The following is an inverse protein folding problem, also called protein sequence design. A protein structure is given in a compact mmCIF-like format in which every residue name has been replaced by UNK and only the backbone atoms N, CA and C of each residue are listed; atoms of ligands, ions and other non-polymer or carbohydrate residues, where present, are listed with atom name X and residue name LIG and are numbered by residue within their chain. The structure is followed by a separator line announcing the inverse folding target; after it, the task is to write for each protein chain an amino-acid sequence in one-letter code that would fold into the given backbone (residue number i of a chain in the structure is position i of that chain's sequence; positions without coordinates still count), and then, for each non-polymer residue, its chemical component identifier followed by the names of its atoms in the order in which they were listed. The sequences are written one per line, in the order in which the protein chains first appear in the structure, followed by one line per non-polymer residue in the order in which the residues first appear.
data_IF_716078972720
#
_entry.id   IF_716078972720
#
_cell.length_a   1.000
_cell.length_b   1.000
_cell.length_c   1.000
_cell.angle_alpha   90.00
_cell.angle_beta   90.00
_cell.angle_gamma   90.00
#
_symmetry.space_group_name_H-M   'P 1'
#
loop_
_entity.id
_entity.type
_entity.pdbx_description
1 polymer ?
#
# COMPACT_ATOMS: atom_id res chain seq x y z
N UNK A 1 4.13 -14.79 -6.74
CA UNK A 1 3.60 -13.71 -6.67
C UNK A 1 3.17 -12.55 -5.41
N UNK A 2 1.82 -13.30 -4.86
CA UNK A 2 1.51 -12.80 -4.02
C UNK A 2 2.29 -12.29 -2.65
N UNK A 3 2.79 -12.95 -2.42
CA UNK A 3 4.04 -12.45 -0.96
C UNK A 3 4.65 -10.82 -1.36
N UNK A 4 5.14 -11.02 -2.66
CA UNK A 4 5.65 -9.40 -3.21
C UNK A 4 4.68 -8.81 -3.12
N UNK A 5 3.78 -8.89 -3.64
CA UNK A 5 2.48 -7.50 -3.59
C UNK A 5 2.75 -7.23 -2.14
N UNK A 6 2.55 -8.21 -1.02
CA UNK A 6 2.26 -7.85 0.69
C UNK A 6 3.71 -7.06 0.70
N UNK A 7 4.50 -7.75 0.70
CA UNK A 7 5.90 -7.10 1.01
C UNK A 7 6.20 -6.08 0.59
N UNK A 8 5.78 -5.02 -0.72
CA UNK A 8 5.90 -3.76 -1.29
C UNK A 8 5.07 -3.24 -1.09
N UNK A 9 3.40 -3.56 -0.11
CA UNK A 9 2.47 -2.38 0.37
C UNK A 9 3.40 -2.36 1.40
N UNK A 10 3.36 -3.25 2.60
CA UNK A 10 4.09 -2.88 3.76
C UNK A 10 5.56 -2.05 3.75
N UNK A 11 6.27 -2.24 2.63
CA UNK A 11 7.32 -1.22 2.47
C UNK A 11 7.16 0.11 1.82
N UNK A 12 5.82 0.19 0.81
CA UNK A 12 5.85 1.56 0.42
C UNK A 12 4.62 2.20 1.45
N UNK A 13 3.87 1.80 2.68
CA UNK A 13 3.53 2.39 3.33
C UNK A 13 4.25 2.39 4.58
N UNK A 14 5.16 2.03 5.23
CA UNK A 14 5.98 2.11 5.88
C UNK A 14 7.18 3.50 5.72
N UNK A 15 7.29 3.46 4.71
CA UNK A 15 7.87 4.26 4.02
C UNK A 15 7.15 5.59 4.01
N UNK A 16 5.80 5.66 3.65
CA UNK A 16 4.77 6.75 3.67
C UNK A 16 4.70 7.07 4.82
N UNK A 17 3.87 6.44 5.80
CA UNK A 17 4.05 6.59 7.01
C UNK A 17 4.97 7.29 7.99
N UNK A 18 6.27 6.70 7.46
CA UNK A 18 7.99 7.55 7.84
C UNK A 18 7.28 9.14 7.28
N UNK A 19 7.35 9.70 6.09
CA UNK A 19 7.42 10.27 5.78
C UNK A 19 6.60 11.51 6.01
N UNK A 20 5.09 10.90 6.50
CA UNK A 20 3.72 11.61 7.01
C UNK A 20 4.20 11.59 8.63
N UNK A 21 4.61 10.95 9.12
CA UNK A 21 4.82 11.11 10.93
C UNK A 21 6.22 12.29 11.05
N UNK A 22 6.92 12.66 9.88
CA UNK A 22 8.29 13.30 9.65
C UNK A 22 7.74 15.08 9.59
N UNK A 23 6.60 14.43 8.25
CA UNK A 23 5.96 16.02 8.41
C UNK A 23 4.91 16.46 9.19
N UNK A 24 4.40 15.65 9.91
CA UNK A 24 3.44 15.75 11.28
C UNK A 24 4.32 16.99 11.84
N UNK A 25 5.79 15.87 12.80
CA UNK A 25 6.68 16.81 13.82
C UNK A 25 7.38 18.22 13.00
N UNK A 26 8.04 17.87 11.90
CA UNK A 26 8.33 19.24 10.96
C UNK A 26 6.90 20.56 11.02
N UNK A 27 6.26 20.04 11.36
CA UNK A 27 4.86 21.02 11.17
C UNK A 27 4.27 21.52 9.42
N UNK A 28 4.48 20.50 8.76
CA UNK A 28 4.36 20.91 7.20
C UNK A 28 5.22 20.02 6.51
N UNK A 29 5.01 19.71 5.33
CA UNK A 29 5.85 19.22 4.38
C UNK A 29 6.75 20.74 3.70
N UNK A 30 7.98 20.50 3.89
CA UNK A 30 9.02 21.19 4.07
C UNK A 30 9.03 21.39 2.24
N UNK A 31 8.93 21.09 1.48
CA UNK A 31 8.35 21.23 0.06
C UNK A 31 6.90 20.67 0.01
N UNK A 32 6.70 21.07 -1.75
CA UNK A 32 5.26 19.99 -2.45
C UNK A 32 5.65 19.06 -3.12
N UNK A 33 7.09 18.82 -3.58
CA UNK A 33 7.69 17.97 -4.25
C UNK A 33 7.94 16.25 -3.01
N UNK A 34 8.09 16.57 -1.72
CA UNK A 34 7.74 16.02 -0.17
C UNK A 34 6.73 15.52 -0.30
N UNK A 35 5.17 16.60 -0.09
CA UNK A 35 4.04 15.60 -0.38
C UNK A 35 3.87 15.20 -1.32
N UNK A 36 4.16 15.37 -2.70
CA UNK A 36 3.64 14.75 -3.76
C UNK A 36 4.48 13.40 -3.75
N UNK A 37 5.79 13.03 -3.22
CA UNK A 37 6.53 11.80 -3.02
C UNK A 37 5.84 10.95 -1.76
N UNK A 38 5.28 11.63 -0.73
CA UNK A 38 4.47 10.47 0.09
C UNK A 38 3.15 9.94 -0.62
N UNK A 39 2.23 10.90 -0.92
CA UNK A 39 1.33 10.78 -1.91
C UNK A 39 1.28 9.68 -3.05
N UNK A 40 2.43 9.32 -3.84
CA UNK A 40 2.64 8.61 -4.79
C UNK A 40 2.98 7.42 -4.35
N UNK A 41 3.95 7.14 -3.09
CA UNK A 41 4.29 6.03 -2.29
C UNK A 41 2.78 5.38 -1.69
N UNK A 42 2.01 6.17 -1.32
CA UNK A 42 0.90 5.82 -0.98
C UNK A 42 0.13 5.26 -2.07
N UNK A 43 -0.39 5.86 -2.67
CA UNK A 43 -1.12 5.31 -4.20
C UNK A 43 -0.56 4.03 -4.60
N UNK A 44 0.61 4.07 -4.67
CA UNK A 44 1.58 2.93 -5.10
C UNK A 44 1.50 1.81 -3.93
N UNK A 45 1.84 1.83 -2.81
CA UNK A 45 1.14 0.89 -1.37
C UNK A 45 -0.30 0.45 -1.74
N UNK A 46 -1.19 1.36 -2.44
CA UNK A 46 -2.72 1.17 -2.01
C UNK A 46 -3.27 0.12 -3.24
N UNK A 47 -2.28 0.50 -4.37
CA UNK A 47 -2.59 -0.05 -5.74
C UNK A 47 -2.03 -1.57 -5.50
N UNK A 48 -0.87 -1.87 -4.82
CA UNK A 48 -0.09 -3.06 -5.00
C UNK A 48 -1.49 -4.24 -3.47
N UNK A 49 -2.11 -3.27 -2.54
CA UNK A 49 -2.94 -4.07 -1.88
C UNK A 49 -3.91 -4.68 -2.29
N UNK A 50 -4.61 -3.55 -3.52
CA UNK A 50 -6.22 -3.78 -3.51
C UNK A 50 -5.75 -5.28 -5.13
N UNK A 51 -4.32 -5.01 -5.55
CA UNK A 51 -4.01 -5.91 -6.56
C UNK A 51 -4.12 -7.64 -6.01
N UNK A 52 -3.48 -7.52 -4.92
CA UNK A 52 -3.48 -8.24 -3.76
C UNK A 52 -4.90 -9.08 -3.13
N UNK A 53 -5.31 -8.09 -2.89
CA UNK A 53 -6.50 -8.28 -2.35
C UNK A 53 -7.50 -8.75 -3.17
N UNK A 54 -7.91 -8.36 -4.39
CA UNK A 54 -8.80 -8.89 -5.41
C UNK A 54 -8.85 -10.10 -5.98
N UNK A 55 -7.08 -10.83 -6.09
CA UNK A 55 -6.43 -12.07 -6.67
C UNK A 55 -6.67 -12.96 -5.42
N UNK A 56 -6.56 -12.45 -3.89
CA UNK A 56 -7.17 -13.27 -2.85
C UNK A 56 -8.48 -13.90 -2.95
N UNK A 57 -9.35 -12.67 -2.98
CA UNK A 57 -10.57 -13.00 -2.85
C UNK A 57 -11.30 -13.77 -3.97
N UNK A 58 -10.49 -13.36 -5.08
CA UNK A 58 -11.03 -14.52 -5.92
C UNK A 58 -11.22 -16.16 -6.01
N UNK A 59 -9.38 -15.77 -5.13
CA UNK A 59 -8.94 -17.57 -5.06
C UNK A 59 -10.03 -17.93 -4.06
N UNK A 60 -10.19 -17.40 -2.99
CA UNK A 60 -11.18 -17.61 -1.69
C UNK A 60 -12.54 -18.11 -2.16
N UNK A 61 -13.13 -17.15 -2.96
CA UNK A 61 -14.45 -17.83 -3.67
C UNK A 61 -13.96 -19.09 -4.64
N UNK A 62 -13.04 -19.24 -5.66
CA UNK A 62 -13.16 -20.15 -6.18
C UNK A 62 -13.08 -21.92 -5.08
N UNK A 63 -12.62 -21.33 -4.41
CA UNK A 63 -12.17 -22.37 -3.54
C UNK A 63 -13.26 -22.64 -2.67
N UNK A 64 -14.32 -21.69 -2.39
CA UNK A 64 -15.51 -22.07 -1.36
C UNK A 64 -16.33 -22.49 -2.66
N UNK A 65 -16.75 -22.08 -4.14
CA UNK A 65 -17.54 -22.49 -5.07
C UNK A 65 -17.11 -23.98 -5.30
N UNK A 66 -15.57 -24.76 -5.21
CA UNK A 66 -15.30 -25.53 -5.66
C UNK A 66 -15.33 -26.61 -4.62
N UNK A 67 -15.91 -26.53 -3.23
CA UNK A 67 -15.95 -26.96 -2.54
C UNK A 67 -17.23 -27.62 -1.62
N UNK A 68 -18.44 -26.75 -2.84
CA UNK A 68 -19.65 -26.96 -2.22
C UNK A 68 -20.49 -27.82 -3.56
#
# INVERSE_FOLDING_TARGET
MKRVALYLFVFCLFACATLVLVFIWAGGPSSPLLFQVAASLFVVGLTSFLVWSLTTFFELRDKIANHS
#
